data_IF_101957789642
#
_entry.id   IF_101957789642
#
_cell.length_a   1.000
_cell.length_b   1.000
_cell.length_c   1.000
_cell.angle_alpha   90.00
_cell.angle_beta   90.00
_cell.angle_gamma   90.00
#
_symmetry.space_group_name_H-M   'P 1'
#
loop_
_entity.id
_entity.type
_entity.pdbx_description
1 polymer ?
#
# COMPACT_ATOMS: atom_id res chain seq x y z
N UNK A 1 -28.89 1.00 60.68
CA UNK A 1 -28.40 0.94 58.73
C UNK A 1 -27.34 2.00 58.81
N UNK A 2 -26.22 1.29 59.23
CA UNK A 2 -24.77 2.25 59.00
C UNK A 2 -24.31 2.53 57.65
N UNK A 3 -24.15 3.78 57.60
CA UNK A 3 -23.13 4.10 56.11
C UNK A 3 -22.42 5.32 56.69
N UNK A 4 -20.83 5.10 57.26
CA UNK A 4 -19.73 5.87 57.07
C UNK A 4 -18.78 6.56 55.77
N UNK A 5 -19.10 7.39 55.47
CA UNK A 5 -18.19 7.98 54.28
C UNK A 5 -16.53 8.27 55.07
N UNK A 6 -15.90 6.86 54.05
CA UNK A 6 -14.42 7.44 54.41
C UNK A 6 -13.54 7.69 52.65
N UNK A 7 -13.30 8.14 53.12
CA UNK A 7 -12.19 8.89 52.11
C UNK A 7 -11.20 8.29 51.87
N UNK A 8 -11.14 8.07 50.76
CA UNK A 8 -9.57 7.07 50.18
C UNK A 8 -8.10 7.86 49.84
N UNK A 9 -7.15 7.55 50.24
CA UNK A 9 -5.95 8.12 49.87
C UNK A 9 -5.98 8.67 48.40
N UNK A 10 -5.37 9.89 48.22
CA UNK A 10 -5.16 10.02 46.77
C UNK A 10 -3.89 9.40 46.42
N UNK A 11 -4.33 8.62 45.24
CA UNK A 11 -2.53 7.91 45.09
C UNK A 11 -2.09 8.71 44.12
N UNK A 12 -1.03 9.17 43.87
CA UNK A 12 -0.06 9.82 43.15
C UNK A 12 -0.22 8.90 41.85
N UNK A 13 -0.14 9.55 40.86
CA UNK A 13 -0.39 9.21 39.48
C UNK A 13 0.70 8.69 39.22
N UNK A 14 1.15 7.45 38.84
CA UNK A 14 2.83 6.54 38.67
C UNK A 14 3.30 7.49 37.50
N UNK A 15 4.72 7.71 37.91
CA UNK A 15 5.88 8.71 36.92
C UNK A 15 5.91 7.39 35.78
N UNK A 16 5.11 7.72 34.46
CA UNK A 16 5.88 7.32 33.67
C UNK A 16 7.30 7.08 33.09
N UNK A 17 8.24 6.29 33.87
CA UNK A 17 9.54 5.97 33.17
C UNK A 17 9.76 5.83 32.09
N UNK A 18 10.33 6.38 31.43
CA UNK A 18 10.18 5.82 30.04
C UNK A 18 10.97 4.50 29.26
N UNK A 19 9.91 3.51 30.05
CA UNK A 19 10.98 1.61 28.90
C UNK A 19 9.89 1.65 28.10
N UNK A 20 10.49 1.69 27.01
CA UNK A 20 9.60 1.15 25.64
C UNK A 20 9.91 -0.86 25.83
N UNK A 21 8.91 -0.71 27.20
CA UNK A 21 8.19 -2.52 26.11
C UNK A 21 7.86 -2.38 25.43
N UNK A 22 9.00 -2.86 24.19
CA UNK A 22 8.36 -3.50 22.98
C UNK A 22 7.83 -4.81 23.25
N UNK A 23 6.63 -4.95 23.40
CA UNK A 23 5.61 -5.97 23.09
C UNK A 23 5.96 -6.50 21.76
N UNK A 24 7.11 -7.56 21.68
CA UNK A 24 7.15 -8.48 20.82
C UNK A 24 5.49 -9.20 20.78
N UNK A 25 4.59 -8.70 20.61
CA UNK A 25 3.65 -10.19 20.13
C UNK A 25 4.21 -11.05 19.28
N UNK A 26 5.05 -12.43 19.93
CA UNK A 26 5.55 -13.12 19.27
C UNK A 26 4.56 -13.44 18.52
N UNK A 27 4.68 -13.91 16.65
CA UNK A 27 4.13 -14.28 16.32
C UNK A 27 4.57 -15.72 16.11
N UNK A 28 3.19 -16.18 16.39
CA UNK A 28 3.05 -17.81 16.02
C UNK A 28 2.19 -17.83 15.04
N UNK A 29 2.23 -19.20 14.00
CA UNK A 29 1.73 -19.86 12.80
C UNK A 29 1.12 -21.03 13.56
N UNK A 30 0.11 -21.75 12.99
CA UNK A 30 -0.39 -22.83 13.57
C UNK A 30 -0.28 -23.67 12.35
N UNK A 31 0.94 -24.77 11.90
CA UNK A 31 0.64 -25.40 10.56
C UNK A 31 1.01 -26.80 10.83
N UNK A 32 0.58 -27.59 10.42
CA UNK A 32 -0.10 -28.65 10.27
C UNK A 32 -0.25 -29.42 11.83
N UNK A 33 -0.56 -28.72 12.84
CA UNK A 33 -0.87 -29.11 13.92
C UNK A 33 0.27 -28.63 14.95
N UNK A 34 1.44 -28.03 14.34
CA UNK A 34 2.44 -27.51 14.86
C UNK A 34 2.93 -26.36 14.97
N UNK A 35 3.13 -25.58 16.45
CA UNK A 35 3.30 -24.24 16.45
C UNK A 35 4.69 -23.26 16.13
N UNK A 36 4.31 -22.75 15.43
CA UNK A 36 5.82 -22.27 14.47
C UNK A 36 6.31 -21.04 15.07
N UNK A 37 7.05 -20.41 15.86
CA UNK A 37 7.66 -19.67 16.09
C UNK A 37 8.15 -18.25 16.08
N UNK A 38 9.69 -19.11 14.77
CA UNK A 38 10.69 -19.02 14.48
C UNK A 38 10.53 -18.00 12.87
N UNK A 39 10.77 -16.35 13.06
CA UNK A 39 10.32 -15.73 12.31
C UNK A 39 10.74 -15.90 10.96
N UNK A 40 11.82 -16.61 10.87
CA UNK A 40 11.95 -16.79 9.59
C UNK A 40 11.32 -18.14 8.89
N UNK A 41 10.91 -19.25 9.60
CA UNK A 41 9.97 -20.33 8.91
C UNK A 41 8.93 -19.57 9.29
N UNK A 42 7.76 -18.71 10.00
CA UNK A 42 7.12 -18.25 9.32
C UNK A 42 7.01 -17.33 8.19
N UNK A 43 7.68 -16.54 7.89
CA UNK A 43 8.09 -15.98 6.66
C UNK A 43 8.00 -16.95 5.64
N UNK A 44 8.76 -18.27 5.82
CA UNK A 44 8.91 -18.85 4.65
C UNK A 44 7.81 -19.73 3.97
N UNK A 45 6.99 -20.06 5.25
CA UNK A 45 5.36 -20.85 5.48
C UNK A 45 4.59 -19.73 5.07
N UNK A 46 4.67 -18.59 4.79
CA UNK A 46 3.57 -17.47 4.20
C UNK A 46 3.45 -17.32 3.17
N UNK A 47 5.65 -17.14 2.40
CA UNK A 47 5.69 -17.75 1.16
C UNK A 47 5.34 -18.55 -0.15
N UNK A 48 5.37 -20.08 0.68
CA UNK A 48 4.62 -21.01 0.39
C UNK A 48 3.18 -21.02 -0.15
N UNK A 49 2.69 -20.73 1.18
CA UNK A 49 0.96 -20.56 1.03
C UNK A 49 0.97 -19.98 -0.01
N UNK A 50 1.20 -18.28 -0.06
CA UNK A 50 1.26 -17.59 -1.35
C UNK A 50 1.31 -18.11 -2.42
N UNK A 51 2.75 -18.76 -2.47
CA UNK A 51 2.93 -18.94 -4.25
C UNK A 51 2.08 -20.09 -4.63
N UNK A 52 1.79 -21.12 -3.63
CA UNK A 52 0.49 -21.86 -3.50
C UNK A 52 -0.57 -21.65 -4.19
N UNK A 53 -1.12 -20.22 -3.75
CA UNK A 53 -2.40 -19.93 -4.06
C UNK A 53 -2.26 -19.52 -5.40
N UNK A 54 -1.30 -18.47 -5.50
CA UNK A 54 -1.21 -18.15 -6.90
C UNK A 54 -0.86 -18.74 -8.48
N UNK A 55 -0.09 -20.31 -7.97
CA UNK A 55 0.27 -20.91 -9.24
C UNK A 55 -1.57 -20.97 -9.72
N UNK A 56 -2.20 -21.67 -9.06
CA UNK A 56 -3.72 -22.04 -9.46
C UNK A 56 -4.05 -21.44 -10.70
N UNK A 57 -3.99 -20.14 -10.74
CA UNK A 57 -4.30 -18.97 -11.30
C UNK A 57 -3.78 -19.07 -12.98
N UNK A 58 -2.45 -19.79 -13.20
CA UNK A 58 -1.60 -19.71 -13.93
C UNK A 58 -2.24 -20.08 -15.57
N UNK A 59 -3.43 -20.95 -15.44
CA UNK A 59 -4.33 -20.60 -17.04
C UNK A 59 -5.17 -19.98 -17.27
N UNK A 60 -5.44 -18.95 -16.68
CA UNK A 60 -5.78 -17.87 -16.87
C UNK A 60 -5.77 -17.24 -18.37
N UNK A 61 -6.58 -16.88 -18.75
CA UNK A 61 -6.24 -16.05 -20.09
C UNK A 61 -5.46 -14.99 -20.19
N UNK A 62 -4.04 -14.94 -20.37
CA UNK A 62 -3.33 -13.91 -20.38
C UNK A 62 -2.08 -14.27 -19.09
N UNK A 63 -2.21 -15.44 -18.67
CA UNK A 63 -1.03 -15.85 -17.40
C UNK A 63 -0.03 -15.93 -18.13
N UNK A 64 0.23 -16.41 -19.34
CA UNK A 64 1.57 -16.58 -20.18
C UNK A 64 2.14 -15.40 -20.26
N UNK A 65 1.24 -14.49 -20.57
CA UNK A 65 1.42 -13.04 -21.20
C UNK A 65 2.47 -12.25 -20.19
N UNK A 66 1.31 -12.36 -18.69
CA UNK A 66 1.99 -11.61 -17.84
C UNK A 66 3.34 -12.54 -17.14
N UNK A 67 3.13 -13.77 -17.51
CA UNK A 67 4.35 -14.36 -16.62
C UNK A 67 5.74 -13.95 -17.68
N UNK A 68 5.67 -13.80 -18.67
CA UNK A 68 6.71 -13.55 -20.00
C UNK A 68 6.75 -11.74 -19.59
N UNK A 69 6.22 -10.93 -18.99
CA UNK A 69 6.23 -9.52 -19.04
C UNK A 69 7.06 -9.35 -17.43
N UNK A 70 6.49 -9.89 -16.64
CA UNK A 70 7.21 -10.52 -15.29
C UNK A 70 8.46 -10.82 -15.07
N UNK A 71 9.29 -11.59 -16.45
CA UNK A 71 10.47 -12.22 -16.26
C UNK A 71 11.36 -10.95 -17.07
N UNK A 72 10.67 -9.91 -17.75
CA UNK A 72 11.41 -8.75 -17.93
C UNK A 72 12.28 -7.75 -16.99
N UNK A 73 13.51 -7.86 -16.54
CA UNK A 73 13.78 -7.80 -15.20
C UNK A 73 13.58 -5.57 -15.33
N UNK A 74 13.34 -5.19 -14.92
CA UNK A 74 12.94 -3.91 -14.69
C UNK A 74 14.33 -3.09 -14.84
N UNK A 75 14.19 -2.13 -15.67
CA UNK A 75 15.20 -1.26 -15.45
C UNK A 75 14.82 0.25 -14.67
N UNK A 76 15.86 0.13 -13.68
CA UNK A 76 15.07 1.46 -12.72
C UNK A 76 16.36 2.21 -13.04
N UNK A 77 17.20 2.15 -13.91
CA UNK A 77 18.03 3.11 -14.20
C UNK A 77 17.06 4.76 -14.78
N UNK A 78 17.03 5.44 -13.71
CA UNK A 78 16.87 7.00 -14.34
C UNK A 78 17.78 7.95 -13.63
N UNK A 79 18.08 8.43 -14.92
CA UNK A 79 19.05 9.71 -14.73
C UNK A 79 18.62 10.79 -14.21
N UNK A 80 17.43 10.99 -14.08
CA UNK A 80 16.51 12.15 -13.52
C UNK A 80 16.20 12.89 -14.45
N UNK A 81 16.61 12.93 -15.63
CA UNK A 81 16.85 13.69 -16.96
C UNK A 81 15.39 13.52 -17.53
N UNK A 82 14.66 12.98 -17.55
CA UNK A 82 13.04 12.28 -17.81
C UNK A 82 12.35 13.80 -18.55
N UNK A 83 11.73 13.46 -19.47
CA UNK A 83 10.89 14.74 -19.95
C UNK A 83 9.64 15.01 -18.93
N UNK A 84 8.93 13.80 -18.37
CA UNK A 84 7.96 14.13 -17.06
C UNK A 84 8.62 14.78 -16.07
N UNK A 85 9.94 14.84 -15.73
CA UNK A 85 10.42 15.88 -14.35
C UNK A 85 10.67 17.08 -14.81
N UNK A 86 10.54 17.82 -16.21
CA UNK A 86 10.65 19.10 -16.29
C UNK A 86 8.90 20.02 -16.51
N UNK A 87 9.38 21.10 -15.35
CA UNK A 87 8.42 21.87 -15.33
C UNK A 87 7.48 21.62 -16.75
N UNK A 88 5.96 22.20 -16.33
CA UNK A 88 5.00 22.34 -17.08
C UNK A 88 5.17 23.45 -17.93
N UNK A 89 5.15 23.92 -19.09
CA UNK A 89 4.96 24.83 -19.50
C UNK A 89 3.32 25.33 -20.50
N UNK A 90 3.52 27.00 -20.80
CA UNK A 90 2.39 27.06 -21.10
C UNK A 90 2.27 26.44 -23.11
N UNK A 91 3.42 26.26 -23.92
CA UNK A 91 3.27 25.66 -24.60
C UNK A 91 3.23 24.38 -24.89
N UNK A 92 3.45 23.35 -23.55
CA UNK A 92 3.55 21.82 -23.32
C UNK A 92 1.42 22.38 -23.56
N UNK A 93 0.74 23.15 -22.74
CA UNK A 93 -0.36 23.19 -22.31
C UNK A 93 -1.25 23.93 -24.10
N UNK A 94 -0.64 24.52 -24.67
CA UNK A 94 -1.05 25.11 -26.11
C UNK A 94 -1.10 23.72 -26.81
N UNK A 95 -0.17 22.87 -26.94
CA UNK A 95 -0.06 21.98 -27.27
C UNK A 95 -1.00 20.85 -27.51
N UNK A 96 -0.83 20.38 -25.61
CA UNK A 96 -2.22 19.44 -25.27
C UNK A 96 -3.63 19.76 -25.65
N UNK A 97 -3.96 21.13 -25.55
CA UNK A 97 -5.04 21.46 -26.12
C UNK A 97 -5.06 21.15 -27.48
N UNK A 98 -4.42 21.52 -28.19
CA UNK A 98 -4.16 21.38 -30.11
C UNK A 98 -4.88 19.97 -30.21
N UNK A 99 -4.49 19.19 -29.18
CA UNK A 99 -4.73 17.95 -29.72
C UNK A 99 -6.13 17.46 -28.86
N UNK A 100 -6.88 18.31 -28.11
CA UNK A 100 -8.06 17.83 -27.75
C UNK A 100 -9.50 18.01 -28.91
N UNK A 101 -10.13 17.08 -28.21
CA UNK A 101 -11.67 16.83 -29.55
C UNK A 101 -12.79 17.36 -29.09
N UNK A 102 -13.22 17.83 -29.70
CA UNK A 102 -15.23 18.37 -29.51
C UNK A 102 -15.29 17.00 -29.37
N UNK A 103 -16.10 16.52 -27.85
CA UNK A 103 -16.18 15.24 -27.52
C UNK A 103 -17.37 15.74 -26.41
N UNK A 104 -17.85 14.66 -26.48
CA UNK A 104 -19.61 14.64 -25.49
C UNK A 104 -18.80 14.88 -24.07
N UNK A 105 -19.01 15.94 -23.09
CA UNK A 105 -18.72 16.42 -21.76
C UNK A 105 -17.97 15.09 -20.76
N UNK A 106 -17.52 14.74 -19.93
CA UNK A 106 -17.15 13.87 -18.89
C UNK A 106 -18.28 13.96 -17.97
N UNK A 107 -18.10 13.03 -16.73
CA UNK A 107 -18.46 13.34 -15.53
C UNK A 107 -18.75 14.99 -14.90
N UNK A 108 -17.78 16.04 -15.01
CA UNK A 108 -17.87 16.71 -14.99
C UNK A 108 -18.83 18.06 -15.37
N UNK A 109 -19.29 17.37 -16.47
CA UNK A 109 -20.29 18.09 -17.52
C UNK A 109 -19.11 19.32 -18.45
N UNK A 110 -18.04 19.38 -18.45
CA UNK A 110 -17.83 20.44 -18.83
C UNK A 110 -17.67 20.66 -20.43
N UNK A 111 -17.81 21.08 -21.14
CA UNK A 111 -17.68 21.17 -22.55
C UNK A 111 -16.33 21.60 -23.01
N UNK A 112 -15.77 20.85 -24.24
CA UNK A 112 -14.23 21.90 -24.87
C UNK A 112 -14.79 22.90 -25.29
N UNK A 113 -15.66 23.59 -25.59
CA UNK A 113 -15.56 25.07 -25.50
C UNK A 113 -15.22 26.04 -24.64
N UNK A 114 -14.85 24.97 -23.44
CA UNK A 114 -14.40 25.93 -22.43
C UNK A 114 -13.18 25.88 -22.02
N UNK A 115 -12.13 24.54 -22.96
CA UNK A 115 -10.88 24.81 -22.25
C UNK A 115 -10.45 25.70 -23.46
N UNK A 116 -10.91 26.72 -24.22
CA UNK A 116 -9.88 27.54 -25.04
C UNK A 116 -9.26 28.52 -24.44
N UNK A 117 -7.88 28.75 -24.36
CA UNK A 117 -7.04 29.41 -23.78
C UNK A 117 -6.95 31.00 -24.15
#
# INVERSE_FOLDING_TARGET
>A
MSGSFSTLPSLSPPRFEGGTKSLMESLFLLSAGQTVADPKTVADLFAEHFASVSRKNSTAPGARHCQRMESLGLKFSSTGGETFNVPFSVSKLQTALSQCHDSSPGLDDIPYAFLHL
#
